data_IF_176850419969
#
_entry.id   IF_176850419969
#
_cell.length_a   1.000
_cell.length_b   1.000
_cell.length_c   1.000
_cell.angle_alpha   90.00
_cell.angle_beta   90.00
_cell.angle_gamma   90.00
#
_symmetry.space_group_name_H-M   'P 1'
#
loop_
_entity.id
_entity.type
_entity.pdbx_description
1 polymer ?
#
# COMPACT_ATOMS: atom_id res chain seq x y z
N UNK A 1 58.78 16.99 -55.61
CA UNK A 1 57.58 16.60 -55.00
C UNK A 1 57.69 16.04 -54.08
N UNK A 2 57.13 16.34 -53.23
CA UNK A 2 56.96 15.56 -51.86
C UNK A 2 55.74 15.73 -51.52
N UNK A 3 54.27 14.15 -51.43
CA UNK A 3 53.32 14.16 -50.78
C UNK A 3 53.24 14.22 -49.18
N UNK A 4 52.32 15.28 -48.66
CA UNK A 4 52.53 15.13 -46.92
C UNK A 4 51.52 13.88 -47.00
N UNK A 5 51.91 13.14 -46.48
CA UNK A 5 51.05 11.69 -45.44
C UNK A 5 49.85 12.36 -44.47
N UNK A 6 49.04 11.93 -45.01
CA UNK A 6 47.52 11.88 -44.28
C UNK A 6 48.07 11.24 -43.16
N UNK A 7 47.69 11.20 -41.70
CA UNK A 7 47.15 10.69 -40.47
C UNK A 7 45.85 10.50 -40.35
N UNK A 8 45.60 9.41 -40.64
CA UNK A 8 44.17 8.74 -40.51
C UNK A 8 43.95 8.16 -38.96
N UNK A 9 43.42 9.13 -38.17
CA UNK A 9 43.42 8.87 -36.38
C UNK A 9 42.02 7.88 -36.75
N UNK A 10 41.90 6.48 -36.62
CA UNK A 10 40.76 5.93 -36.30
C UNK A 10 40.87 6.23 -34.59
N UNK A 11 39.36 7.15 -34.21
CA UNK A 11 38.98 6.90 -33.19
C UNK A 11 37.49 5.41 -32.73
N UNK A 12 38.36 4.52 -32.20
CA UNK A 12 37.40 3.50 -31.70
C UNK A 12 36.42 4.15 -30.76
N UNK A 13 35.22 4.14 -31.19
CA UNK A 13 34.48 4.97 -29.93
C UNK A 13 33.43 3.45 -29.49
N UNK A 14 34.02 3.02 -28.32
CA UNK A 14 33.70 1.81 -27.46
C UNK A 14 32.41 2.82 -27.09
N UNK A 15 31.61 2.28 -27.67
CA UNK A 15 30.30 2.46 -26.88
C UNK A 15 29.93 1.46 -26.02
N UNK A 16 30.57 1.50 -24.75
CA UNK A 16 30.15 0.81 -23.47
C UNK A 16 28.74 0.81 -23.36
N UNK A 17 27.37 0.25 -23.78
CA UNK A 17 26.54 0.08 -23.93
C UNK A 17 25.95 0.02 -22.30
N UNK A 18 25.29 1.27 -21.76
CA UNK A 18 25.31 1.01 -20.06
C UNK A 18 24.04 -0.50 -20.06
N UNK A 19 23.69 -0.88 -20.39
CA UNK A 19 22.34 -1.88 -19.98
C UNK A 19 21.88 -1.58 -18.43
N UNK A 20 21.07 -0.39 -18.24
CA UNK A 20 20.16 -0.28 -17.12
C UNK A 20 19.53 -1.55 -16.95
N UNK A 21 19.68 -2.62 -16.45
CA UNK A 21 18.46 -3.56 -16.27
C UNK A 21 17.72 -2.68 -15.08
N UNK A 22 16.71 -2.63 -15.54
CA UNK A 22 15.23 -2.47 -15.17
C UNK A 22 15.30 -3.57 -13.77
N UNK A 23 15.88 -2.87 -12.38
CA UNK A 23 15.68 -4.15 -11.62
C UNK A 23 14.61 -4.01 -11.21
N UNK A 24 13.41 -4.54 -11.72
CA UNK A 24 11.97 -4.25 -11.37
C UNK A 24 12.18 -5.44 -9.82
N UNK A 25 11.26 -4.81 -8.72
CA UNK A 25 11.48 -5.64 -7.75
C UNK A 25 10.34 -6.70 -7.92
N UNK A 26 10.74 -7.72 -7.74
CA UNK A 26 9.57 -9.12 -8.37
C UNK A 26 8.48 -8.81 -6.65
N UNK A 27 7.38 -8.31 -6.82
CA UNK A 27 6.33 -8.82 -5.59
C UNK A 27 5.96 -10.19 -5.70
N UNK A 28 5.85 -10.63 -4.52
CA UNK A 28 5.19 -11.89 -4.37
C UNK A 28 3.81 -12.07 -5.30
N UNK A 29 3.08 -13.30 -5.34
CA UNK A 29 2.36 -13.35 -6.11
C UNK A 29 0.93 -12.83 -4.92
N UNK A 30 1.04 -13.08 -3.93
CA UNK A 30 -0.21 -12.71 -2.97
C UNK A 30 -0.12 -10.53 -2.66
N UNK A 31 0.64 -10.30 -3.40
CA UNK A 31 0.04 -8.67 -3.63
C UNK A 31 -0.49 -8.86 -4.27
N UNK A 32 -1.71 -7.23 -3.95
CA UNK A 32 -2.81 -7.31 -4.65
C UNK A 32 -2.53 -6.64 -5.79
N UNK A 33 -2.57 -6.29 -7.00
CA UNK A 33 -1.92 -6.00 -8.51
C UNK A 33 -2.08 -4.78 -8.27
N UNK A 34 -3.36 -3.73 -8.19
CA UNK A 34 -3.53 -2.35 -7.19
C UNK A 34 -2.50 -1.50 -6.36
N UNK A 35 -1.66 -2.53 -5.51
CA UNK A 35 0.21 -1.91 -5.15
C UNK A 35 1.06 -2.30 -5.72
N UNK A 36 0.99 -3.08 -6.55
CA UNK A 36 2.22 -3.26 -7.87
C UNK A 36 2.01 -2.04 -8.54
N UNK A 37 1.02 -2.15 -9.27
CA UNK A 37 0.88 -0.02 -9.71
C UNK A 37 1.15 0.47 -9.27
N UNK A 38 0.56 0.85 -8.42
CA UNK A 38 0.81 1.97 -7.43
C UNK A 38 2.48 2.13 -6.92
N UNK A 39 3.64 0.83 -7.20
CA UNK A 39 4.79 1.41 -6.37
C UNK A 39 5.24 1.44 -8.44
N UNK A 40 4.92 0.59 -9.21
CA UNK A 40 5.63 1.20 -10.37
C UNK A 40 5.07 2.84 -11.26
N UNK A 41 3.80 3.50 -10.52
CA UNK A 41 3.53 4.66 -10.72
C UNK A 41 4.25 5.48 -10.40
N UNK A 42 4.68 5.45 -9.06
CA UNK A 42 5.51 6.08 -8.54
C UNK A 42 7.41 5.92 -8.76
N UNK A 43 7.55 4.87 -9.35
CA UNK A 43 8.91 4.83 -9.80
C UNK A 43 8.89 5.91 -11.08
N UNK A 44 7.60 5.62 -12.17
CA UNK A 44 7.36 6.81 -13.51
C UNK A 44 7.67 7.78 -13.46
N UNK A 45 6.22 8.63 -12.21
CA UNK A 45 7.17 9.71 -11.45
C UNK A 45 8.03 10.03 -11.32
N UNK A 46 8.58 9.62 -10.32
CA UNK A 46 10.29 9.56 -9.98
C UNK A 46 11.01 10.07 -11.30
N UNK A 47 11.23 9.10 -12.06
CA UNK A 47 12.01 9.01 -13.10
C UNK A 47 11.37 10.62 -14.13
N UNK A 48 10.47 10.68 -14.18
CA UNK A 48 9.86 12.20 -14.74
C UNK A 48 10.17 13.74 -13.90
N UNK A 49 11.14 13.38 -12.75
CA UNK A 49 10.89 14.30 -11.91
C UNK A 49 10.13 15.13 -10.86
N UNK A 50 8.87 14.22 -11.40
CA UNK A 50 7.62 14.58 -9.79
C UNK A 50 7.91 13.45 -9.13
N UNK A 51 9.03 14.13 -8.42
CA UNK A 51 8.65 12.76 -6.85
C UNK A 51 8.03 13.73 -5.44
N UNK A 52 7.14 14.54 -5.53
CA UNK A 52 6.24 14.67 -4.86
C UNK A 52 5.23 13.90 -5.01
N UNK A 53 4.79 13.38 -6.97
CA UNK A 53 3.45 12.04 -6.54
C UNK A 53 4.45 10.92 -6.63
N UNK A 54 5.66 10.41 -6.64
CA UNK A 54 6.12 9.49 -6.20
C UNK A 54 5.36 9.22 -4.74
N UNK A 55 5.83 9.84 -3.59
CA UNK A 55 6.67 10.24 -2.45
C UNK A 55 4.79 9.68 -1.99
N UNK A 56 3.95 10.15 -2.80
CA UNK A 56 2.24 10.37 -1.88
C UNK A 56 2.18 9.14 -2.78
N UNK A 57 2.16 7.98 -3.60
CA UNK A 57 2.05 7.15 -3.86
C UNK A 57 2.46 5.94 -2.95
N UNK A 58 3.96 5.98 -2.70
CA UNK A 58 4.52 4.88 -1.93
C UNK A 58 4.08 5.55 -0.42
N UNK A 59 3.62 6.20 -0.28
CA UNK A 59 3.38 6.34 1.19
C UNK A 59 1.76 5.97 1.28
N UNK A 60 0.94 5.83 0.34
CA UNK A 60 -0.30 4.92 0.23
C UNK A 60 -0.02 3.70 0.48
N UNK A 61 0.92 3.18 0.40
CA UNK A 61 1.05 1.52 0.20
C UNK A 61 1.98 1.28 2.00
N UNK A 62 2.43 2.25 2.43
CA UNK A 62 3.68 2.05 3.64
C UNK A 62 2.67 2.49 5.03
N UNK A 63 1.78 3.69 4.94
CA UNK A 63 0.75 4.45 5.52
C UNK A 63 2.36 4.85 6.80
N UNK A 64 2.75 5.95 6.49
CA UNK A 64 4.24 6.01 7.76
C UNK A 64 3.32 6.84 9.48
N UNK A 65 2.29 7.21 8.87
CA UNK A 65 1.64 7.63 10.47
C UNK A 65 0.59 6.39 10.95
N UNK A 66 0.38 5.48 10.22
CA UNK A 66 -0.57 4.52 10.86
C UNK A 66 -1.80 4.66 9.78
N UNK A 67 -2.68 3.77 10.14
CA UNK A 67 -4.39 3.61 9.60
C UNK A 67 -4.77 3.61 11.03
N UNK A 68 -5.85 4.68 11.48
CA UNK A 68 -6.59 4.11 12.58
C UNK A 68 -7.81 3.59 12.40
N UNK A 69 -8.09 2.60 13.33
CA UNK A 69 -9.25 2.12 12.65
C UNK A 69 -10.15 2.34 13.88
N UNK A 70 -11.97 2.48 13.89
CA UNK A 70 -12.62 2.59 15.08
C UNK A 70 -14.12 1.55 14.51
N UNK A 71 -14.50 0.88 15.65
CA UNK A 71 -15.80 0.31 15.17
C UNK A 71 -17.22 1.20 15.42
N UNK A 72 -18.07 1.35 14.52
CA UNK A 72 -19.36 1.81 14.72
C UNK A 72 -20.27 0.81 15.91
N UNK A 73 -20.09 1.65 16.82
CA UNK A 73 -20.84 1.06 17.74
C UNK A 73 -22.43 0.30 17.55
N UNK A 74 -23.08 1.04 17.00
CA UNK A 74 -24.11 1.71 16.11
C UNK A 74 -24.44 0.01 15.58
N UNK A 75 -23.62 -0.59 14.71
CA UNK A 75 -23.79 -1.33 13.71
C UNK A 75 -23.81 -2.61 14.48
N UNK A 76 -23.57 -2.94 16.19
CA UNK A 76 -23.07 -4.28 16.37
C UNK A 76 -24.39 -4.58 16.72
N UNK A 77 -24.52 -5.92 17.17
CA UNK A 77 -25.69 -6.59 17.66
C UNK A 77 -25.71 -6.69 19.29
N UNK A 78 -26.99 -6.34 20.11
CA UNK A 78 -27.13 -6.41 21.04
C UNK A 78 -26.44 -7.21 21.89
N UNK A 79 -25.73 -6.93 22.95
CA UNK A 79 -25.29 -7.22 23.90
C UNK A 79 -23.65 -7.84 23.44
N UNK A 80 -23.35 -7.89 22.43
CA UNK A 80 -21.99 -8.32 21.72
C UNK A 80 -21.17 -7.26 21.61
N UNK A 81 -21.10 -6.54 21.83
CA UNK A 81 -20.21 -4.90 22.21
C UNK A 81 -18.78 -5.89 22.24
N UNK A 82 -18.38 -6.47 23.64
CA UNK A 82 -17.23 -6.83 24.41
C UNK A 82 -16.39 -7.65 23.36
N UNK A 83 -17.38 -8.51 22.43
CA UNK A 83 -16.87 -9.67 21.23
C UNK A 83 -16.19 -9.04 20.36
N UNK A 84 -16.97 -7.55 19.59
CA UNK A 84 -16.86 -6.89 18.75
C UNK A 84 -15.53 -6.38 18.83
N UNK A 85 -14.90 -5.25 19.91
CA UNK A 85 -14.04 -4.95 20.23
C UNK A 85 -12.98 -5.96 20.40
N UNK A 86 -13.08 -7.09 20.98
CA UNK A 86 -11.81 -8.19 21.28
C UNK A 86 -11.47 -8.70 19.66
N UNK A 87 -12.38 -9.02 19.04
CA UNK A 87 -12.24 -9.24 17.68
C UNK A 87 -11.45 -8.66 17.09
N UNK A 88 -11.56 -7.37 16.99
CA UNK A 88 -11.32 -6.37 16.11
C UNK A 88 -9.62 -5.77 17.18
N UNK A 89 -9.87 -6.05 18.28
CA UNK A 89 -8.28 -5.38 18.63
C UNK A 89 -7.15 -6.53 18.49
N UNK A 90 -7.85 -8.29 18.67
CA UNK A 90 -7.16 -9.50 18.31
C UNK A 90 -5.99 -8.95 16.79
N UNK A 91 -7.53 -8.72 15.85
CA UNK A 91 -6.96 -8.66 14.29
C UNK A 91 -5.69 -7.60 14.14
N UNK A 92 -6.53 -6.79 14.93
CA UNK A 92 -4.93 -5.49 14.97
C UNK A 92 -3.88 -6.04 15.36
N UNK A 93 -3.81 -6.14 16.40
CA UNK A 93 -2.81 -7.14 17.61
C UNK A 93 -1.99 -8.47 16.28
N UNK A 94 -2.58 -8.82 15.86
CA UNK A 94 -2.09 -9.86 15.08
C UNK A 94 -1.38 -9.74 13.82
N UNK A 95 -1.44 -8.60 12.87
CA UNK A 95 -1.16 -7.75 11.98
C UNK A 95 0.00 -7.34 12.79
N UNK A 96 0.19 -6.36 13.34
CA UNK A 96 1.17 -5.83 14.37
C UNK A 96 2.45 -6.99 15.39
N UNK A 97 1.94 -8.18 15.66
CA UNK A 97 2.72 -8.57 15.90
C UNK A 97 4.03 -9.42 15.18
N UNK A 98 3.45 -9.76 13.89
CA UNK A 98 3.57 -10.73 12.75
C UNK A 98 4.73 -9.61 12.11
N UNK A 99 4.09 -8.31 11.89
CA UNK A 99 4.87 -6.89 11.35
C UNK A 99 6.47 -6.34 12.25
N UNK A 100 6.86 -7.04 13.15
CA UNK A 100 7.78 -6.88 13.98
C UNK A 100 8.14 -5.45 14.18
N UNK A 101 7.46 -4.44 14.93
CA UNK A 101 7.76 -3.27 14.93
C UNK A 101 7.19 -1.99 13.99
N UNK A 102 6.80 -2.46 13.50
CA UNK A 102 5.82 -1.69 12.52
C UNK A 102 4.57 -1.32 12.47
N UNK A 103 3.95 -0.42 12.53
CA UNK A 103 2.26 -0.20 13.40
C UNK A 103 1.74 0.48 12.46
N UNK A 104 1.42 -0.37 11.33
CA UNK A 104 0.96 0.37 9.94
C UNK A 104 -1.15 0.74 10.84
N UNK A 105 -1.43 -0.13 11.47
CA UNK A 105 -3.12 0.04 11.96
C UNK A 105 -2.86 0.26 13.84
N UNK A 106 -3.81 0.82 14.01
CA UNK A 106 -4.04 1.57 15.17
C UNK A 106 -5.64 1.72 15.63
N UNK A 107 -5.80 0.74 16.80
CA UNK A 107 -7.49 1.34 17.18
C UNK A 107 -7.54 1.91 18.11
N UNK A 108 -8.66 2.93 17.55
CA UNK A 108 -8.65 4.50 18.38
C UNK A 108 -10.20 4.01 19.29
N UNK A 109 -10.35 4.69 20.10
CA UNK A 109 -11.70 5.07 20.94
C UNK A 109 -13.04 5.24 19.77
N UNK A 110 -14.08 5.11 20.71
CA UNK A 110 -15.68 5.11 19.57
C UNK A 110 -15.69 7.02 19.33
N UNK A 111 -15.08 7.80 20.46
CA UNK A 111 -15.21 9.30 20.49
C UNK A 111 -14.00 10.02 19.26
N UNK A 112 -13.25 8.98 18.80
CA UNK A 112 -11.80 9.69 17.95
C UNK A 112 -12.41 8.94 16.39
N UNK A 113 -12.02 10.30 15.98
CA UNK A 113 -11.97 10.06 14.17
C UNK A 113 -10.92 8.68 13.62
N UNK A 114 -11.33 8.07 12.74
CA UNK A 114 -10.74 6.71 12.26
C UNK A 114 -11.32 7.39 10.58
N UNK A 115 -9.71 6.41 10.29
CA UNK A 115 -9.52 6.43 8.66
C UNK A 115 -10.23 5.21 8.10
N UNK A 116 -10.27 4.26 9.09
CA UNK A 116 -11.04 3.03 8.58
C UNK A 116 -12.28 2.57 9.58
N UNK A 117 -13.91 2.87 9.30
CA UNK A 117 -15.15 2.50 10.62
C UNK A 117 -15.07 0.87 9.94
N UNK A 118 -15.20 0.09 11.09
CA UNK A 118 -15.51 -1.10 10.49
C UNK A 118 -17.28 -1.58 11.18
N UNK A 119 -17.92 -2.11 10.20
CA UNK A 119 -19.36 -1.68 10.67
C UNK A 119 -20.10 -2.63 10.20
N UNK A 120 -20.53 -3.72 11.30
CA UNK A 120 -21.38 -5.04 11.02
C UNK A 120 -22.80 -4.97 10.82
N UNK A 121 -22.99 -5.60 10.31
CA UNK A 121 -24.21 -5.47 8.78
C UNK A 121 -25.29 -7.01 8.50
N UNK A 122 -26.19 -7.06 7.92
CA UNK A 122 -26.75 -8.19 7.82
C UNK A 122 -26.14 -8.53 6.38
N UNK A 123 -26.09 -7.61 5.69
CA UNK A 123 -25.35 -8.22 4.37
C UNK A 123 -24.52 -7.57 4.05
N UNK A 124 -23.82 -8.11 2.74
CA UNK A 124 -22.92 -7.56 2.49
C UNK A 124 -23.04 -6.41 0.98
N UNK A 125 -22.70 -4.68 1.22
CA UNK A 125 -23.21 -4.03 0.11
C UNK A 125 -23.42 -4.35 -1.22
N UNK A 126 -22.30 -5.52 -1.81
CA UNK A 126 -22.08 -6.09 -3.33
C UNK A 126 -22.75 -7.26 -3.68
N UNK A 127 -22.56 -7.48 -4.91
CA UNK A 127 -23.03 -8.62 -6.05
C UNK A 127 -21.94 -10.01 -5.30
N UNK A 128 -21.48 -10.05 -4.47
CA UNK A 128 -20.81 -10.67 -3.59
C UNK A 128 -21.78 -11.62 -2.94
N UNK A 129 -22.75 -12.61 -3.05
CA UNK A 129 -23.44 -12.91 -2.35
C UNK A 129 -22.87 -14.40 -1.00
N UNK A 130 -21.76 -14.08 -1.71
CA UNK A 130 -20.89 -15.75 -0.54
C UNK A 130 -19.74 -15.09 0.08
N UNK A 131 -19.89 -13.48 0.53
CA UNK A 131 -18.10 -12.90 0.73
C UNK A 131 -18.99 -12.38 2.49
N UNK A 132 -18.00 -12.75 3.54
CA UNK A 132 -18.18 -12.24 5.30
C UNK A 132 -18.04 -11.06 5.63
N UNK A 133 -16.96 -10.61 4.55
CA UNK A 133 -16.32 -9.21 4.93
C UNK A 133 -16.41 -8.44 3.19
N UNK A 134 -15.78 -7.25 3.52
CA UNK A 134 -15.77 -6.03 2.78
C UNK A 134 -15.14 -5.49 3.01
N UNK A 135 -13.71 -5.29 2.38
CA UNK A 135 -13.49 -3.58 2.95
C UNK A 135 -13.57 -2.47 1.48
N UNK A 136 -14.24 -1.01 2.14
CA UNK A 136 -14.38 -0.18 0.43
C UNK A 136 -13.18 0.57 1.25
N UNK A 137 -12.15 0.97 0.37
CA UNK A 137 -11.21 2.03 0.88
C UNK A 137 -11.23 2.65 -0.86
N UNK A 138 -10.77 4.06 0.21
CA UNK A 138 -10.32 5.08 -0.49
C UNK A 138 -9.46 5.55 -0.44
N UNK A 139 -8.56 6.15 -0.98
CA UNK A 139 -6.95 7.00 -1.33
C UNK A 139 -7.07 7.98 -2.06
N UNK A 140 -6.83 9.42 -1.22
CA UNK A 140 -6.94 10.93 -1.80
C UNK A 140 -5.36 10.93 -2.19
N UNK A 141 -4.98 11.21 -3.52
CA UNK A 141 -3.58 11.66 -3.10
C UNK A 141 -3.69 13.24 -3.72
N UNK A 142 -2.90 14.01 -3.10
CA UNK A 142 -2.67 15.15 -3.30
C UNK A 142 -1.04 15.63 -3.49
N UNK A 143 -0.77 16.46 -4.25
CA UNK A 143 0.60 16.89 -4.28
C UNK A 143 1.30 18.41 -5.67
N UNK A 144 2.26 19.21 -5.03
CA UNK A 144 2.71 19.85 -5.77
C UNK A 144 4.02 19.64 -5.72
N UNK A 145 5.12 21.19 -6.42
CA UNK A 145 6.76 20.83 -6.62
C UNK A 145 7.26 21.04 -5.22
N UNK A 146 6.08 20.86 -3.91
CA UNK A 146 7.07 20.88 -3.02
C UNK A 146 6.78 20.07 -1.83
N UNK A 147 5.16 19.65 -1.86
CA UNK A 147 4.92 18.72 -0.42
C UNK A 147 3.77 17.30 -1.45
N UNK A 148 3.25 17.05 -0.42
CA UNK A 148 2.11 15.73 -0.93
C UNK A 148 1.58 15.48 0.65
N UNK A 149 0.64 14.86 0.15
CA UNK A 149 -0.72 14.34 1.12
C UNK A 149 -1.47 13.34 0.43
N UNK A 150 -1.92 12.79 1.84
CA UNK A 150 -2.37 11.65 1.36
C UNK A 150 -3.55 11.16 2.48
N UNK A 151 -4.70 11.31 1.89
CA UNK A 151 -6.01 10.74 2.47
C UNK A 151 -6.00 9.34 2.44
N UNK A 152 -6.55 8.82 3.54
CA UNK A 152 -7.00 7.34 4.01
C UNK A 152 -8.47 7.02 4.34
N UNK A 153 -9.51 6.93 3.47
CA UNK A 153 -10.83 6.43 4.35
C UNK A 153 -11.51 5.33 3.84
N UNK A 154 -12.20 4.41 4.59
CA UNK A 154 -13.21 3.78 4.39
C UNK A 154 -14.10 2.58 5.23
N UNK A 155 -14.50 1.90 4.46
CA UNK A 155 -15.05 1.10 5.80
C UNK A 155 -15.48 -0.74 5.55
N UNK A 156 -15.03 -1.52 6.77
CA UNK A 156 -14.93 -2.61 6.68
C UNK A 156 -16.02 -3.01 7.19
N UNK A 157 -16.97 -4.11 6.50
CA UNK A 157 -18.40 -4.25 6.21
C UNK A 157 -17.90 -5.98 6.87
N UNK A 158 -18.22 -6.14 7.98
CA UNK A 158 -19.13 -7.54 8.39
C UNK A 158 -20.02 -8.20 9.00
N UNK A 159 -20.22 -9.11 8.13
CA UNK A 159 -21.67 -9.70 8.56
C UNK A 159 -21.84 -10.16 9.84
N UNK A 160 -22.96 -10.18 10.65
CA UNK A 160 -23.53 -10.61 11.63
C UNK A 160 -23.93 -11.81 11.52
N UNK A 161 -24.14 -12.37 11.00
CA UNK A 161 -24.94 -13.77 10.82
C UNK A 161 -24.48 -14.53 9.26
N UNK A 162 -24.40 -15.46 9.18
CA UNK A 162 -24.16 -16.51 8.19
C UNK A 162 -25.72 -17.77 8.11
N UNK A 163 -26.26 -17.72 7.46
CA UNK A 163 -27.61 -19.27 6.95
C UNK A 163 -28.24 -18.80 8.35
N UNK A 164 -28.34 -17.57 9.09
CA UNK A 164 -29.11 -17.62 9.80
C UNK A 164 -28.74 -17.43 11.47
N UNK A 165 -27.56 -18.51 11.17
CA UNK A 165 -26.08 -18.29 12.70
C UNK A 165 -25.73 -17.49 12.80
N UNK A 166 -25.65 -16.47 13.95
CA UNK A 166 -24.36 -15.03 14.21
C UNK A 166 -23.47 -16.20 13.97
N UNK A 167 -22.30 -14.67 13.33
CA UNK A 167 -20.58 -15.28 13.64
C UNK A 167 -20.29 -15.31 14.86
N UNK A 168 -19.27 -16.22 14.95
CA UNK A 168 -18.86 -16.22 17.06
C UNK A 168 -17.80 -15.11 16.39
N UNK A 169 -17.08 -14.90 17.89
CA UNK A 169 -15.91 -13.90 18.21
C UNK A 169 -15.18 -14.53 17.43
N UNK A 170 -14.34 -15.97 17.20
CA UNK A 170 -13.36 -16.05 16.20
C UNK A 170 -13.74 -16.31 14.68
N UNK A 171 -14.61 -16.13 14.14
CA UNK A 171 -15.08 -16.00 12.98
C UNK A 171 -14.96 -14.71 12.47
N UNK A 172 -15.70 -13.73 13.37
CA UNK A 172 -15.72 -12.17 13.13
C UNK A 172 -14.10 -11.69 13.33
N UNK A 173 -13.48 -12.56 14.18
CA UNK A 173 -11.74 -12.14 14.23
C UNK A 173 -11.09 -12.58 12.70
N UNK A 174 -11.44 -13.53 12.11
CA UNK A 174 -10.59 -14.27 11.01
C UNK A 174 -11.10 -13.29 9.89
N UNK A 175 -12.95 -12.72 9.68
CA UNK A 175 -13.19 -11.46 8.86
C UNK A 175 -12.52 -10.39 9.27
N UNK A 176 -12.09 -9.86 9.95
CA UNK A 176 -11.71 -8.43 10.27
C UNK A 176 -10.19 -8.49 9.70
N UNK A 177 -9.36 -9.70 10.59
CA UNK A 177 -7.92 -9.68 10.22
C UNK A 177 -7.74 -9.76 8.71
N UNK A 178 -8.77 -10.68 7.93
CA UNK A 178 -8.34 -10.79 6.70
C UNK A 178 -9.00 -9.27 5.72
N UNK A 179 -9.94 -8.94 5.35
CA UNK A 179 -9.86 -7.27 5.14
C UNK A 179 -8.70 -6.55 5.58
N UNK A 180 -8.04 -6.49 6.78
CA UNK A 180 -7.28 -5.36 7.17
C UNK A 180 -5.65 -6.32 6.77
N UNK A 181 -5.96 -7.46 5.92
CA UNK A 181 -4.66 -7.94 4.78
C UNK A 181 -4.85 -7.17 3.61
N UNK A 182 -6.17 -7.09 2.63
CA UNK A 182 -6.20 -6.36 1.73
C UNK A 182 -6.17 -4.95 2.21
N UNK A 183 -6.65 -4.02 3.38
CA UNK A 183 -5.96 -3.12 3.41
C UNK A 183 -4.35 -2.98 3.56
N UNK A 184 -3.59 -3.84 4.04
CA UNK A 184 -1.65 -4.26 3.95
C UNK A 184 -1.42 -4.21 2.68
N UNK A 185 -2.42 -4.50 1.76
CA UNK A 185 -2.09 -4.96 0.39
C UNK A 185 -1.80 -6.23 -0.43
N UNK A 186 -2.50 -7.06 0.63
CA UNK A 186 -2.97 -8.75 0.29
C UNK A 186 -3.89 -8.63 -0.45
N UNK A 187 -3.77 -9.86 -2.12
CA UNK A 187 -5.33 -10.27 -2.83
C UNK A 187 -5.55 -11.42 -2.47
N UNK A 188 -6.75 -11.69 -2.32
CA UNK A 188 -7.49 -13.20 -2.32
C UNK A 188 -6.30 -14.13 -2.95
N UNK A 189 -6.56 -15.55 -2.09
CA UNK A 189 -6.15 -17.03 -2.92
C UNK A 189 -6.77 -17.72 -2.42
N UNK A 190 -6.83 -18.39 -3.57
CA UNK A 190 -8.41 -19.81 -3.43
C UNK A 190 -7.44 -21.19 -2.71
N UNK A 191 -6.44 -21.22 -1.62
CA UNK A 191 -6.15 -22.05 -0.97
C UNK A 191 -6.63 -22.07 0.86
N UNK A 192 -7.56 -22.96 0.90
CA UNK A 192 -8.73 -23.27 2.17
C UNK A 192 -6.98 -23.21 3.50
N UNK A 193 -7.39 -22.81 4.48
CA UNK A 193 -6.89 -22.52 5.27
C UNK A 193 -5.55 -21.67 5.39
N UNK A 194 -5.62 -20.41 4.28
CA UNK A 194 -5.08 -19.10 4.43
C UNK A 194 -5.87 -18.19 5.50
N UNK A 195 -4.87 -17.18 5.92
CA UNK A 195 -5.78 -16.13 6.05
C UNK A 195 -6.31 -14.95 5.21
N UNK A 196 -6.17 -14.90 3.78
CA UNK A 196 -6.34 -14.39 2.90
C UNK A 196 -7.07 -15.75 1.99
N UNK A 197 -7.55 -16.93 2.55
CA UNK A 197 -8.61 -17.66 1.73
C UNK A 197 -9.64 -17.66 1.90
N UNK A 198 -10.76 -18.50 1.48
CA UNK A 198 -12.17 -18.54 2.00
C UNK A 198 -12.32 -19.10 3.10
N UNK A 199 -12.99 -18.64 4.35
CA UNK A 199 -13.42 -18.47 5.28
C UNK A 199 -14.41 -20.06 5.26
N UNK A 200 -14.02 -21.05 6.41
CA UNK A 200 -14.48 -22.01 6.60
C UNK A 200 -15.53 -22.29 8.29
N UNK A 201 -16.62 -22.13 7.82
CA UNK A 201 -17.49 -22.04 9.22
C UNK A 201 -17.08 -23.15 10.26
N UNK A 202 -17.04 -22.16 11.39
CA UNK A 202 -16.63 -23.34 12.76
C UNK A 202 -14.81 -24.03 12.84
N UNK A 203 -14.41 -23.71 11.71
CA UNK A 203 -12.16 -23.72 11.31
C UNK A 203 -11.80 -22.42 11.06
N UNK A 204 -12.17 -21.28 12.06
CA UNK A 204 -11.19 -19.92 11.32
C UNK A 204 -9.45 -19.98 11.45
N UNK A 205 -8.86 -19.53 10.59
CA UNK A 205 -7.64 -18.79 10.79
C UNK A 205 -7.32 -17.66 11.32
N UNK A 206 -6.65 -17.88 12.73
CA UNK A 206 -6.31 -16.56 13.44
C UNK A 206 -5.45 -15.88 13.18
N UNK A 207 -4.39 -16.61 12.15
CA UNK A 207 -3.15 -15.47 12.02
C UNK A 207 -2.69 -15.91 10.67
N UNK A 208 -2.25 -14.95 9.95
CA UNK A 208 -1.74 -15.20 8.59
C UNK A 208 -0.65 -16.29 8.01
N UNK A 209 -0.84 -16.56 7.12
CA UNK A 209 0.43 -17.42 6.83
C UNK A 209 1.95 -16.86 6.56
N UNK A 210 3.11 -17.39 6.75
CA UNK A 210 4.30 -17.00 6.49
C UNK A 210 4.73 -16.27 5.44
N UNK A 211 3.90 -16.74 3.69
CA UNK A 211 4.22 -16.41 2.89
C UNK A 211 2.95 -15.03 2.18
N UNK A 212 1.93 -14.79 3.21
CA UNK A 212 1.22 -13.71 3.19
C UNK A 212 2.05 -12.49 4.16
N UNK A 213 2.60 -12.77 5.54
CA UNK A 213 3.35 -12.19 5.86
C UNK A 213 4.82 -11.26 5.41
N UNK A 214 5.37 -12.35 4.66
CA UNK A 214 6.63 -11.97 3.84
C UNK A 214 5.91 -11.14 3.22
N UNK A 215 5.18 -11.66 2.18
CA UNK A 215 4.27 -10.75 0.79
C UNK A 215 4.18 -9.15 1.04
N UNK A 216 3.72 -9.00 2.79
CA UNK A 216 3.34 -7.98 3.26
C UNK A 216 4.84 -7.09 3.74
N UNK A 217 5.80 -7.78 4.27
CA UNK A 217 7.19 -6.74 4.52
C UNK A 217 7.72 -6.89 3.32
N UNK A 218 7.88 -7.69 1.94
CA UNK A 218 8.50 -6.97 1.15
C UNK A 218 8.36 -6.06 0.10
N UNK A 219 6.52 -6.16 0.31
CA UNK A 219 5.97 -4.67 -0.66
C UNK A 219 6.31 -3.48 0.29
N UNK A 220 6.28 -3.52 1.84
CA UNK A 220 6.13 -2.40 2.52
C UNK A 220 7.76 -2.09 2.73
N UNK A 221 8.99 -2.74 2.59
CA UNK A 221 10.16 -2.86 2.13
C UNK A 221 10.32 -2.21 0.92
N UNK A 222 10.32 -2.50 0.16
CA UNK A 222 10.01 -1.85 -0.83
C UNK A 222 9.87 -0.75 -1.65
N UNK A 223 9.04 -0.08 -0.88
CA UNK A 223 8.18 0.96 -1.11
C UNK A 223 8.97 1.90 0.24
N UNK A 224 9.45 1.65 1.08
CA UNK A 224 10.48 2.35 1.95
C UNK A 224 11.77 2.60 1.69
N UNK A 225 12.41 1.98 0.56
CA UNK A 225 13.85 2.38 0.35
C UNK A 225 13.29 3.09 -0.85
N UNK A 226 12.74 2.97 -1.80
CA UNK A 226 12.29 4.40 -2.98
C UNK A 226 11.93 5.68 -2.61
N UNK A 227 10.99 5.66 -1.25
CA UNK A 227 11.02 6.65 -0.49
C UNK A 227 12.01 7.43 -0.02
N UNK A 228 12.87 6.47 0.60
CA UNK A 228 14.75 7.17 1.06
C UNK A 228 15.63 7.38 -0.33
N UNK A 229 15.22 6.75 -1.15
CA UNK A 229 16.05 7.41 -2.57
C UNK A 229 15.64 8.22 -2.79
N UNK A 230 14.54 8.92 -2.88
CA UNK A 230 13.49 9.82 -3.65
C UNK A 230 14.06 11.33 -2.95
N UNK A 231 13.79 10.92 -1.45
CA UNK A 231 13.78 11.90 -0.18
C UNK A 231 15.19 12.75 -0.19
N UNK A 232 16.14 11.52 -0.61
CA UNK A 232 17.82 11.83 -0.76
C UNK A 232 17.72 12.52 -2.04
N UNK A 233 17.17 12.51 -2.81
CA UNK A 233 17.27 12.86 -4.19
C UNK A 233 16.81 14.59 -4.09
N UNK A 234 16.04 14.82 -3.13
CA UNK A 234 15.34 16.23 -3.19
C UNK A 234 16.23 17.19 -2.63
N UNK A 235 16.77 16.41 -1.47
CA UNK A 235 17.84 17.13 -0.38
C UNK A 235 18.85 17.89 -1.23
N UNK A 236 19.58 16.80 -2.16
CA UNK A 236 20.84 16.74 -3.44
C UNK A 236 20.23 18.58 -3.69
N UNK A 237 19.14 18.14 -4.69
CA UNK A 237 18.62 19.38 -5.33
C UNK A 237 18.66 20.79 -4.74
N UNK A 238 18.02 20.84 -3.52
CA UNK A 238 17.79 21.79 -2.18
C UNK A 238 19.08 22.19 -2.28
N UNK A 239 20.40 21.34 -2.08
CA UNK A 239 21.70 21.66 -1.38
C UNK A 239 22.54 22.28 -2.55
N UNK A 240 22.32 22.27 -3.68
CA UNK A 240 23.03 22.41 -4.81
C UNK A 240 22.91 24.29 -5.10
N UNK A 241 24.01 25.10 -4.41
CA UNK A 241 24.17 26.46 -4.78
C UNK A 241 23.45 27.18 -5.81
N UNK A 242 22.69 28.07 -5.43
CA UNK A 242 22.24 28.86 -7.18
C UNK A 242 23.04 29.45 -8.29
N UNK A 243 24.03 29.36 -7.50
CA UNK A 243 25.24 30.03 -8.30
C UNK A 243 25.26 28.59 -9.67
N UNK A 244 24.87 27.97 -9.59
CA UNK A 244 25.25 26.42 -10.43
C UNK A 244 23.81 26.11 -11.50
N UNK A 245 22.87 26.83 -11.14
CA UNK A 245 21.48 27.10 -11.99
C UNK A 245 20.81 28.30 -12.69
N UNK A 246 22.07 29.27 -12.94
CA UNK A 246 22.64 30.14 -13.61
C UNK A 246 23.16 29.91 -15.06
N UNK A 247 23.40 28.55 -15.26
CA UNK A 247 23.96 28.28 -16.66
C UNK A 247 23.36 27.61 -17.37
N UNK A 248 21.81 26.98 -17.40
CA UNK A 248 21.29 26.33 -18.11
C UNK A 248 19.60 26.90 -18.26
N UNK A 249 18.88 27.79 -18.84
CA UNK A 249 18.06 27.91 -18.85
C UNK A 249 17.35 27.58 -20.21
N UNK A 250 16.98 26.86 -20.16
CA UNK A 250 15.99 26.60 -21.48
C UNK A 250 14.45 25.57 -21.16
N UNK A 251 13.37 26.41 -21.41
CA UNK A 251 11.96 26.10 -20.47
C UNK A 251 11.36 25.21 -21.34
N UNK A 252 10.75 24.57 -21.51
CA UNK A 252 9.56 23.80 -21.47
C UNK A 252 8.16 23.63 -21.06
N UNK A 253 7.06 24.10 -21.37
CA UNK A 253 6.12 23.89 -20.83
C UNK A 253 4.99 22.92 -21.53
N UNK A 254 4.34 21.92 -20.61
CA UNK A 254 3.02 21.12 -21.07
C UNK A 254 2.44 21.01 -20.27
N UNK A 255 1.19 20.60 -20.87
CA UNK A 255 -0.70 21.03 -20.15
C UNK A 255 -1.14 19.58 -19.94
N UNK A 256 -1.95 19.42 -19.29
CA UNK A 256 -2.19 18.57 -18.25
C UNK A 256 -3.60 17.19 -18.60
N UNK A 257 -3.60 15.93 -18.24
CA UNK A 257 -4.62 14.77 -18.45
C UNK A 257 -5.33 14.43 -16.71
N UNK A 258 -6.46 14.37 -16.81
CA UNK A 258 -7.55 13.82 -15.36
C UNK A 258 -7.42 12.14 -15.97
N UNK A 259 -7.59 11.46 -14.64
CA UNK A 259 -8.80 10.39 -14.48
C UNK A 259 -9.22 10.16 -13.61
#
# INVERSE_FOLDING_TARGET
>A
MRFPRSAMALAVLCTAGLVVAASGVLLPQEVHPAFARSISNAESASSSGNNQKALALLKGVVYPEGVTVKIDESSIPDGRRNEAYNATAASIKTWQAVLSGDSPLQFVGANEEADIVIQFTNSIPADSADCLGLIQLKKEYRWNNWQHELGVSGTIHVMKSFNGKPLKYEEWNEVICHELGHLLGLDDVTENGKLMGPLRFGKPVLAPATNEVDAVKTLRQAARQRIIQIEKSLRQENETPLSALLDSTEFQQLHGCSL
#
